data_IF_557496090290
#
_entry.id   IF_557496090290
#
_cell.length_a   1.000
_cell.length_b   1.000
_cell.length_c   1.000
_cell.angle_alpha   90.00
_cell.angle_beta   90.00
_cell.angle_gamma   90.00
#
_symmetry.space_group_name_H-M   'P 1'
#
loop_
_entity.id
_entity.type
_entity.pdbx_description
1 polymer ?
#
# COMPACT_ATOMS: atom_id res chain seq x y z
N UNK A 1 -29.11 -39.40 -17.04
CA UNK A 1 -28.90 -40.29 -15.73
C UNK A 1 -27.26 -40.52 -15.45
N UNK A 2 -26.85 -40.47 -14.47
CA UNK A 2 -25.81 -40.34 -14.30
C UNK A 2 -24.46 -38.52 -13.99
N UNK A 3 -24.62 -38.26 -12.67
CA UNK A 3 -23.76 -37.56 -11.98
C UNK A 3 -23.33 -36.88 -12.18
N UNK A 4 -23.92 -35.28 -11.49
CA UNK A 4 -23.12 -34.17 -11.61
C UNK A 4 -22.25 -34.37 -10.18
N UNK A 5 -21.02 -34.14 -10.40
CA UNK A 5 -20.05 -33.98 -9.42
C UNK A 5 -20.12 -32.61 -8.78
N UNK A 6 -21.11 -32.49 -7.43
CA UNK A 6 -20.52 -31.34 -6.27
C UNK A 6 -19.19 -31.57 -6.08
N UNK A 7 -18.21 -30.55 -6.54
CA UNK A 7 -16.69 -30.69 -5.63
C UNK A 7 -17.08 -29.64 -4.68
N UNK A 8 -17.94 -29.74 -3.74
CA UNK A 8 -17.88 -29.33 -2.63
C UNK A 8 -16.18 -29.76 -1.66
N UNK A 9 -15.02 -29.71 -2.35
CA UNK A 9 -13.80 -29.23 -1.70
C UNK A 9 -14.39 -28.60 -0.06
N UNK A 10 -14.36 -29.43 0.97
CA UNK A 10 -13.40 -28.80 2.05
C UNK A 10 -12.89 -28.77 2.40
N UNK A 11 -12.44 -27.34 2.32
CA UNK A 11 -11.47 -27.17 2.75
C UNK A 11 -10.69 -26.91 4.37
N UNK A 12 -10.15 -27.76 4.77
CA UNK A 12 -10.04 -28.14 6.03
C UNK A 12 -9.56 -26.57 6.78
N UNK A 13 -9.90 -25.61 7.24
CA UNK A 13 -9.48 -24.37 7.22
C UNK A 13 -8.50 -24.69 8.76
N UNK A 14 -7.34 -24.85 8.59
CA UNK A 14 -6.30 -25.09 9.89
C UNK A 14 -5.93 -24.10 10.51
N UNK A 15 -6.46 -23.36 11.50
CA UNK A 15 -6.59 -21.98 11.84
C UNK A 15 -4.88 -21.82 12.61
N UNK A 16 -4.33 -22.71 12.89
CA UNK A 16 -3.18 -22.87 12.93
C UNK A 16 -2.12 -22.45 12.09
N UNK A 17 -2.16 -22.61 10.84
CA UNK A 17 -1.58 -22.07 9.86
C UNK A 17 -1.97 -20.55 9.89
N UNK A 18 -2.70 -19.72 10.02
CA UNK A 18 -3.07 -18.66 10.36
C UNK A 18 -2.47 -17.35 11.42
N UNK A 19 -1.82 -18.03 11.98
CA UNK A 19 -1.55 -18.05 13.83
C UNK A 19 -0.68 -16.58 13.46
N UNK A 20 0.24 -17.09 12.14
CA UNK A 20 1.87 -15.93 11.60
C UNK A 20 1.71 -14.61 11.43
N UNK A 21 0.59 -14.82 11.06
CA UNK A 21 -0.01 -13.65 10.31
C UNK A 21 -0.98 -12.35 11.21
N UNK A 22 -1.92 -13.44 12.65
CA UNK A 22 -2.31 -12.59 13.72
C UNK A 22 -1.53 -12.41 14.71
N UNK A 23 -0.35 -13.23 14.56
CA UNK A 23 0.77 -12.90 15.81
C UNK A 23 1.16 -11.28 15.07
N UNK A 24 1.34 -11.03 13.74
CA UNK A 24 2.08 -10.04 13.05
C UNK A 24 1.14 -8.79 12.98
N UNK A 25 0.11 -8.81 12.73
CA UNK A 25 -1.19 -7.78 12.89
C UNK A 25 -1.29 -7.58 14.77
N UNK A 26 -1.34 -8.54 15.53
CA UNK A 26 -1.11 -8.35 16.71
C UNK A 26 0.15 -7.10 17.44
N UNK A 27 0.99 -7.89 16.94
CA UNK A 27 2.20 -6.83 17.56
C UNK A 27 2.57 -5.53 16.15
N UNK A 28 2.07 -5.48 15.08
CA UNK A 28 1.78 -4.31 14.60
C UNK A 28 0.73 -3.39 15.17
N UNK A 29 -0.16 -3.53 15.75
CA UNK A 29 -1.23 -2.71 16.93
C UNK A 29 -0.51 -2.27 17.82
N UNK A 30 0.49 -3.07 18.44
CA UNK A 30 1.14 -2.13 19.66
C UNK A 30 2.24 -1.64 19.28
N UNK A 31 2.31 -1.48 17.90
CA UNK A 31 3.26 -0.02 17.37
C UNK A 31 4.82 -1.05 17.56
N UNK A 32 5.11 -1.90 17.61
CA UNK A 32 6.58 -2.45 17.57
C UNK A 32 7.11 -1.78 16.16
N UNK A 33 8.41 -2.06 15.97
CA UNK A 33 8.64 -1.82 14.50
C UNK A 33 8.66 -2.48 13.30
N UNK A 34 8.02 -2.81 12.34
CA UNK A 34 8.01 -3.22 11.25
C UNK A 34 9.01 -4.12 11.04
N UNK A 35 10.18 -4.06 10.91
CA UNK A 35 11.28 -4.46 10.45
C UNK A 35 11.29 -5.74 11.33
N UNK A 36 11.23 -5.56 12.81
CA UNK A 36 11.32 -6.54 13.45
C UNK A 36 9.94 -7.43 13.30
N UNK A 37 9.01 -7.06 13.49
CA UNK A 37 7.95 -7.59 13.30
C UNK A 37 7.52 -8.61 12.23
N UNK A 38 8.24 -8.41 11.05
CA UNK A 38 8.64 -9.12 9.67
C UNK A 38 9.36 -10.38 10.06
N UNK A 39 10.18 -9.62 10.71
CA UNK A 39 11.67 -10.93 11.56
C UNK A 39 10.75 -12.39 12.04
N UNK A 40 9.82 -11.47 13.44
CA UNK A 40 8.66 -12.58 13.84
C UNK A 40 8.29 -13.28 13.45
N UNK A 41 7.51 -12.52 12.16
CA UNK A 41 6.37 -13.53 10.97
C UNK A 41 7.50 -14.77 10.56
N UNK A 42 7.92 -14.13 10.45
CA UNK A 42 8.84 -15.47 9.19
C UNK A 42 9.11 -16.52 10.07
N UNK A 43 9.77 -16.40 11.18
CA UNK A 43 10.04 -16.87 12.24
C UNK A 43 9.32 -18.16 13.00
N UNK A 44 7.92 -17.04 12.67
CA UNK A 44 6.37 -18.08 13.36
C UNK A 44 6.58 -18.56 12.03
N UNK A 45 6.41 -18.56 11.10
CA UNK A 45 6.01 -19.26 10.05
C UNK A 45 6.41 -20.06 9.66
N UNK A 46 7.95 -19.76 9.76
CA UNK A 46 9.05 -21.45 9.86
C UNK A 46 8.46 -22.00 10.31
N UNK A 47 8.27 -21.92 12.25
CA UNK A 47 8.27 -22.64 13.63
C UNK A 47 6.78 -23.47 12.80
N UNK A 48 5.58 -22.83 12.60
CA UNK A 48 4.67 -23.37 12.60
C UNK A 48 4.31 -24.71 10.81
N UNK A 49 5.33 -24.01 9.98
CA UNK A 49 5.46 -25.05 8.90
C UNK A 49 6.47 -26.23 9.06
N UNK A 50 7.46 -26.76 10.08
CA UNK A 50 8.15 -27.56 10.80
C UNK A 50 6.82 -28.21 12.13
N UNK A 51 6.51 -27.41 12.71
CA UNK A 51 5.05 -28.15 13.33
C UNK A 51 3.96 -28.70 12.87
N UNK A 52 3.89 -28.66 11.37
CA UNK A 52 2.66 -29.22 10.90
C UNK A 52 3.36 -29.99 9.58
N UNK A 53 4.62 -30.46 9.59
CA UNK A 53 5.41 -31.55 8.98
C UNK A 53 4.75 -30.88 7.56
N UNK A 54 4.95 -29.56 7.20
CA UNK A 54 4.41 -28.46 5.58
C UNK A 54 5.69 -28.59 4.78
N UNK A 55 7.19 -28.36 5.94
CA UNK A 55 8.20 -28.79 5.21
C UNK A 55 9.10 -28.97 5.97
N UNK A 56 10.66 -29.99 5.44
CA UNK A 56 11.79 -29.89 6.07
C UNK A 56 12.55 -28.63 6.90
N UNK A 57 12.98 -28.86 7.46
CA UNK A 57 14.31 -27.98 8.13
C UNK A 57 15.25 -27.78 7.25
N UNK A 58 15.64 -28.85 6.37
CA UNK A 58 16.23 -28.38 5.43
C UNK A 58 16.14 -27.91 4.33
N UNK A 59 15.40 -27.74 3.64
CA UNK A 59 13.95 -26.88 2.91
C UNK A 59 13.94 -25.47 3.68
N UNK A 60 13.80 -25.01 4.23
CA UNK A 60 14.08 -24.03 5.17
C UNK A 60 14.87 -22.89 4.19
N UNK A 61 16.15 -23.00 3.58
CA UNK A 61 16.70 -21.89 3.44
C UNK A 61 16.54 -21.86 2.14
N UNK A 62 16.26 -22.82 1.44
CA UNK A 62 15.12 -23.06 -0.47
C UNK A 62 14.21 -22.36 -0.11
N UNK A 63 13.38 -22.55 0.88
CA UNK A 63 11.95 -21.62 1.15
C UNK A 63 12.21 -19.92 1.26
N UNK A 64 13.09 -19.74 2.22
CA UNK A 64 13.29 -18.55 2.36
C UNK A 64 13.89 -17.61 0.63
N UNK A 65 14.70 -18.21 0.18
CA UNK A 65 15.31 -18.10 -0.79
C UNK A 65 14.05 -17.58 -2.11
N UNK A 66 13.58 -18.77 -2.10
CA UNK A 66 12.23 -18.57 -3.04
C UNK A 66 11.56 -17.28 -3.31
N UNK A 67 11.13 -17.38 -1.65
CA UNK A 67 10.49 -16.07 -1.30
C UNK A 67 10.82 -14.72 -1.61
N UNK A 68 12.46 -14.70 -1.93
CA UNK A 68 12.97 -13.48 -1.57
C UNK A 68 13.16 -13.24 -3.57
N UNK A 69 13.36 -14.15 -3.53
CA UNK A 69 13.12 -14.00 -5.27
C UNK A 69 11.96 -13.65 -6.10
N UNK A 70 11.28 -14.25 -5.58
CA UNK A 70 9.71 -13.94 -5.85
C UNK A 70 9.24 -12.35 -6.05
N UNK A 71 10.13 -11.44 -5.33
CA UNK A 71 9.88 -10.08 -5.11
C UNK A 71 10.94 -9.61 -5.71
N UNK A 72 12.47 -10.25 -5.95
CA UNK A 72 13.17 -9.36 -6.62
C UNK A 72 13.19 -8.45 -7.49
N UNK A 73 12.17 -8.90 -8.70
CA UNK A 73 11.94 -8.40 -9.42
C UNK A 73 11.18 -6.74 -9.40
N UNK A 74 10.43 -6.40 -8.70
CA UNK A 74 9.67 -5.81 -8.10
C UNK A 74 10.83 -4.91 -7.19
N UNK A 75 11.68 -5.89 -6.17
CA UNK A 75 12.07 -5.20 -5.64
C UNK A 75 13.56 -3.92 -6.53
N UNK A 76 14.01 -4.29 -7.53
CA UNK A 76 14.88 -3.92 -8.15
C UNK A 76 14.46 -2.59 -8.76
N UNK A 77 12.97 -2.75 -9.63
CA UNK A 77 12.56 -1.77 -9.92
C UNK A 77 11.84 -0.23 -9.03
N UNK A 78 11.23 -0.82 -7.94
CA UNK A 78 11.00 -0.12 -7.12
C UNK A 78 11.90 0.65 -6.21
N UNK A 79 13.64 -0.16 -6.21
CA UNK A 79 14.68 0.21 -5.94
C UNK A 79 15.34 1.56 -6.46
N UNK A 80 15.25 1.49 -8.13
CA UNK A 80 15.48 2.25 -9.30
C UNK A 80 14.55 3.66 -8.98
N UNK A 81 13.22 3.17 -8.85
CA UNK A 81 12.53 4.17 -9.03
C UNK A 81 12.28 5.32 -7.75
N UNK A 82 12.85 4.68 -6.21
CA UNK A 82 12.97 5.40 -5.63
C UNK A 82 14.71 6.23 -5.65
N UNK A 83 15.22 5.65 -5.93
CA UNK A 83 16.14 6.86 -5.83
C UNK A 83 16.09 7.73 -7.08
N UNK A 84 15.16 7.24 -8.25
CA UNK A 84 15.64 8.42 -9.31
C UNK A 84 14.31 9.43 -8.53
N UNK A 85 13.03 8.76 -7.68
CA UNK A 85 12.54 10.02 -7.46
C UNK A 85 13.37 10.61 -6.17
N UNK A 86 14.54 10.15 -5.40
CA UNK A 86 15.31 10.94 -4.16
C UNK A 86 15.95 11.53 -5.38
N UNK A 87 16.38 11.56 -6.28
CA UNK A 87 17.41 12.42 -7.31
C UNK A 87 16.14 13.82 -7.59
N UNK A 88 15.26 13.10 -8.18
CA UNK A 88 14.27 14.19 -8.70
C UNK A 88 13.84 15.09 -7.51
N UNK A 89 13.60 14.56 -6.10
CA UNK A 89 13.38 15.18 -5.26
C UNK A 89 14.35 16.56 -4.52
N UNK A 90 15.57 16.42 -4.49
CA UNK A 90 17.14 17.36 -4.84
C UNK A 90 17.15 18.06 -5.62
N UNK A 91 17.01 17.72 -6.95
CA UNK A 91 17.27 18.75 -8.41
C UNK A 91 15.60 19.27 -8.06
N UNK A 92 14.66 19.67 -7.34
CA UNK A 92 13.89 20.70 -6.95
C UNK A 92 11.95 19.97 -7.52
N UNK A 93 12.33 18.56 -7.67
CA UNK A 93 11.01 18.28 -8.44
C UNK A 93 9.74 18.53 -7.54
N UNK A 94 10.41 18.22 -6.09
CA UNK A 94 8.87 18.79 -5.11
C UNK A 94 9.17 19.91 -5.19
N UNK A 95 9.98 20.97 -5.34
CA UNK A 95 9.68 22.55 -4.95
C UNK A 95 8.86 23.03 -6.48
N UNK A 96 8.96 22.30 -7.91
CA UNK A 96 7.85 22.37 -8.64
C UNK A 96 6.55 21.88 -8.29
N UNK A 97 6.49 20.59 -7.83
CA UNK A 97 5.34 20.72 -7.18
C UNK A 97 4.72 21.84 -6.19
N UNK A 98 5.27 21.89 -4.87
CA UNK A 98 5.31 22.86 -4.44
C UNK A 98 4.58 24.24 -5.36
N UNK A 99 5.24 24.62 -6.06
CA UNK A 99 5.12 25.69 -6.36
C UNK A 99 3.84 25.71 -7.53
N UNK A 100 3.97 24.98 -7.86
CA UNK A 100 2.59 25.04 -8.87
C UNK A 100 1.34 24.73 -8.32
N UNK A 101 0.76 23.75 -7.64
CA UNK A 101 -0.38 23.45 -6.34
C UNK A 101 -0.56 24.18 -5.24
N UNK A 102 0.57 25.20 -4.36
CA UNK A 102 0.25 25.82 -3.32
C UNK A 102 -0.55 26.86 -3.50
N UNK A 103 -1.00 27.52 -4.89
CA UNK A 103 -1.58 28.62 -5.14
C UNK A 103 -2.95 28.17 -5.07
N UNK A 104 -3.16 27.40 -5.48
CA UNK A 104 -4.84 26.29 -4.83
C UNK A 104 -5.15 26.18 -3.36
N UNK A 105 -4.23 26.24 -2.53
CA UNK A 105 -3.93 25.90 -1.05
C UNK A 105 -4.68 27.47 -0.54
N UNK A 106 -6.08 27.62 -0.12
CA UNK A 106 -6.32 28.59 0.67
C UNK A 106 -6.95 28.68 1.86
N UNK A 107 -7.14 27.42 2.09
CA UNK A 107 -7.68 27.23 3.37
C UNK A 107 -7.69 25.74 3.48
N UNK A 108 -7.98 25.00 4.93
CA UNK A 108 -8.13 23.75 5.40
C UNK A 108 -8.04 22.70 4.56
N UNK A 109 -9.11 22.88 3.63
CA UNK A 109 -10.13 21.96 2.71
C UNK A 109 -9.25 22.17 1.98
N UNK A 110 -8.71 23.21 0.90
CA UNK A 110 -7.98 23.07 -0.20
C UNK A 110 -6.79 22.58 -0.30
N UNK A 111 -6.02 23.14 1.34
CA UNK A 111 -4.79 22.29 1.47
C UNK A 111 -4.86 20.95 1.63
N UNK A 112 -5.98 20.07 1.99
CA UNK A 112 -5.78 18.62 2.22
C UNK A 112 -6.01 18.27 0.73
N UNK A 113 -7.35 19.15 -0.25
CA UNK A 113 -7.39 18.55 -1.84
C UNK A 113 -5.44 18.98 -2.40
N UNK A 114 -5.02 19.74 -2.16
CA UNK A 114 -3.00 19.91 -2.78
C UNK A 114 -2.61 18.87 -2.28
N UNK A 115 -2.51 18.28 -0.87
CA UNK A 115 -1.96 17.47 -0.46
C UNK A 115 -2.41 16.15 -1.06
N UNK A 116 -3.58 15.55 -1.65
CA UNK A 116 -3.95 14.24 -2.04
C UNK A 116 -3.57 14.76 -3.39
N UNK A 117 -3.54 15.48 -4.51
CA UNK A 117 -3.04 15.74 -5.42
C UNK A 117 -1.63 15.33 -5.89
N UNK A 118 -1.18 15.86 -5.10
CA UNK A 118 0.79 15.89 -5.06
C UNK A 118 0.98 14.56 -4.85
N UNK A 119 0.17 13.28 -3.72
CA UNK A 119 0.26 12.14 -3.71
C UNK A 119 -0.10 11.71 -4.72
N UNK A 120 -1.19 11.59 -5.27
CA UNK A 120 -1.93 11.50 -6.09
C UNK A 120 -1.00 11.25 -7.74
N UNK A 121 -0.40 12.22 -8.02
CA UNK A 121 0.30 12.66 -9.17
C UNK A 121 2.36 11.35 -9.04
N UNK A 122 2.44 11.73 -7.71
CA UNK A 122 3.80 11.25 -7.20
C UNK A 122 3.56 9.69 -7.58
N UNK A 123 2.12 9.07 -6.94
CA UNK A 123 1.93 7.93 -7.18
C UNK A 123 1.60 7.35 -8.25
N UNK A 124 0.72 7.89 -9.92
CA UNK A 124 0.76 7.64 -10.90
C UNK A 124 1.86 7.64 -11.57
N UNK A 125 3.20 8.48 -11.10
CA UNK A 125 4.14 8.60 -12.07
C UNK A 125 4.95 6.89 -11.01
N UNK A 126 5.09 6.70 -9.51
CA UNK A 126 6.01 6.41 -9.40
C UNK A 126 5.36 4.30 -9.11
N UNK A 127 4.43 4.45 -9.40
CA UNK A 127 3.22 3.66 -8.94
C UNK A 127 3.70 2.15 -7.75
N UNK A 128 4.36 3.17 -6.77
CA UNK A 128 4.39 2.51 -5.73
C UNK A 128 4.09 3.48 -3.93
N UNK A 129 3.23 3.22 -3.83
CA UNK A 129 2.39 3.94 -2.31
C UNK A 129 3.36 4.21 -1.46
N UNK A 130 4.62 3.69 -1.01
CA UNK A 130 5.14 3.90 -0.23
C UNK A 130 6.22 4.78 -0.10
N UNK A 131 6.35 4.92 -1.58
CA UNK A 131 7.50 5.54 -2.22
C UNK A 131 7.22 7.20 -2.53
N UNK A 132 6.08 6.88 -3.38
CA UNK A 132 5.00 7.92 -3.57
C UNK A 132 4.46 9.00 -1.75
N UNK A 133 4.29 8.24 -0.95
CA UNK A 133 3.65 8.99 -0.08
C UNK A 133 5.50 9.26 1.06
N UNK A 134 6.43 8.96 0.83
CA UNK A 134 7.52 9.38 1.40
C UNK A 134 8.01 10.92 0.22
N UNK A 135 8.24 10.57 -0.64
CA UNK A 135 8.27 11.90 -1.44
C UNK A 135 7.29 12.60 -1.41
N UNK A 136 6.28 12.65 -1.12
CA UNK A 136 5.25 13.67 -1.29
C UNK A 136 5.06 13.93 0.68
N UNK A 137 5.70 13.45 1.37
CA UNK A 137 5.88 13.74 2.99
C UNK A 137 6.07 14.90 2.90
N UNK A 138 7.40 15.29 2.55
CA UNK A 138 7.55 16.46 2.92
C UNK A 138 7.06 17.85 2.54
N UNK A 139 6.09 17.74 0.90
CA UNK A 139 4.89 19.03 0.53
C UNK A 139 3.54 18.90 1.88
N UNK A 140 3.43 17.76 2.05
CA UNK A 140 2.63 17.60 2.79
C UNK A 140 2.48 17.79 4.23
N UNK A 141 3.64 17.83 4.75
CA UNK A 141 4.13 18.67 6.35
C UNK A 141 4.51 20.06 6.37
N UNK A 142 4.57 20.48 5.22
CA UNK A 142 5.01 22.05 4.80
C UNK A 142 3.63 22.98 4.91
N UNK A 143 2.05 21.99 3.78
CA UNK A 143 0.73 22.49 4.06
C UNK A 143 0.60 22.28 4.85
N UNK A 144 0.66 21.15 5.88
CA UNK A 144 -0.18 21.15 7.59
C UNK A 144 0.34 22.11 8.85
N UNK A 145 1.43 22.32 8.37
CA UNK A 145 2.23 23.47 9.33
C UNK A 145 1.21 24.41 8.81
N UNK A 146 1.15 24.83 7.49
CA UNK A 146 1.03 26.26 7.33
C UNK A 146 -0.90 26.12 7.32
N UNK A 147 -0.96 25.47 7.41
CA UNK A 147 -2.75 25.22 7.56
C UNK A 147 -3.41 25.12 8.92
N UNK A 148 -2.51 24.13 9.66
CA UNK A 148 -3.23 23.45 11.06
C UNK A 148 -3.93 22.22 10.80
N UNK A 149 -3.03 21.24 9.91
CA UNK A 149 -3.77 20.44 9.89
C UNK A 149 -3.36 19.34 10.74
N UNK A 150 -3.90 18.38 11.18
CA UNK A 150 -3.62 17.01 12.10
C UNK A 150 -2.58 16.55 11.12
N UNK A 151 -1.82 15.90 12.29
CA UNK A 151 -0.62 14.96 11.35
C UNK A 151 -1.20 13.46 11.03
N UNK A 152 -2.28 12.65 11.73
CA UNK A 152 -2.90 11.44 11.88
C UNK A 152 -4.03 11.60 9.92
N UNK A 153 -4.86 13.19 10.12
CA UNK A 153 -5.20 13.57 8.95
C UNK A 153 -4.65 13.81 7.60
N UNK A 154 -3.34 13.99 7.74
CA UNK A 154 -2.35 14.28 6.53
C UNK A 154 -2.23 12.99 6.25
N UNK A 155 -1.41 11.94 7.27
CA UNK A 155 -1.74 10.45 7.12
C UNK A 155 -2.29 9.45 6.46
N UNK A 156 -3.19 10.19 6.92
CA UNK A 156 -4.88 9.02 6.21
C UNK A 156 -4.64 9.83 5.02
N UNK A 157 -4.97 11.01 4.53
CA UNK A 157 -4.96 11.56 3.24
C UNK A 157 -3.51 10.80 2.62
N UNK A 158 -2.70 10.96 2.58
CA UNK A 158 -1.11 10.52 1.94
C UNK A 158 -1.62 9.04 1.58
N UNK A 159 -1.82 7.78 2.73
CA UNK A 159 -2.03 6.87 2.24
C UNK A 159 -3.53 6.36 1.80
N UNK A 160 -4.47 6.94 1.87
CA UNK A 160 -5.77 6.70 0.99
C UNK A 160 -5.98 6.88 -0.71
N UNK A 161 -5.09 8.10 -0.76
CA UNK A 161 -4.93 8.64 -2.33
C UNK A 161 -3.87 8.08 -2.94
N UNK A 162 -2.55 7.07 -2.24
CA UNK A 162 -1.60 6.36 -2.85
C UNK A 162 -2.40 5.07 -3.23
N UNK A 163 -3.06 4.64 -2.31
CA UNK A 163 -3.92 2.99 -1.99
C UNK A 163 -5.22 3.28 -3.64
N UNK A 164 -5.62 4.17 -3.96
CA UNK A 164 -6.67 4.46 -4.47
C UNK A 164 -6.23 4.52 -6.45
N UNK A 165 -4.89 5.09 -6.55
CA UNK A 165 -4.59 5.33 -7.62
C UNK A 165 -4.21 4.03 -7.43
N UNK A 166 -3.23 3.27 -7.01
CA UNK A 166 -2.58 1.80 -7.24
C UNK A 166 -3.70 0.93 -7.85
N UNK A 167 -4.56 0.74 -7.31
CA UNK A 167 -5.63 0.08 -7.67
C UNK A 167 -6.72 0.49 -8.64
N UNK A 168 -6.18 1.64 -9.65
CA UNK A 168 -6.65 2.19 -10.49
C UNK A 168 -5.58 2.26 -11.71
N UNK A 169 -4.62 2.39 -11.56
CA UNK A 169 -3.36 1.89 -12.43
C UNK A 169 -2.97 0.63 -12.85
N UNK A 170 -3.05 0.46 -14.22
CA UNK A 170 -3.48 -0.93 -15.25
C UNK A 170 -1.65 -1.87 -14.59
N UNK A 171 -0.95 -1.25 -14.58
CA UNK A 171 0.58 -1.54 -14.27
C UNK A 171 0.92 -1.66 -12.70
N UNK A 172 -0.15 -1.52 -11.74
CA UNK A 172 -0.04 -1.37 -10.14
C UNK A 172 0.41 -2.48 -9.99
N UNK A 173 0.93 -3.15 -8.84
CA UNK A 173 1.84 -4.43 -8.71
C UNK A 173 0.50 -5.51 -8.39
N UNK A 174 -0.41 -4.80 -7.63
CA UNK A 174 -1.58 -5.85 -7.30
C UNK A 174 -2.73 -6.21 -8.34
N UNK A 175 -2.87 -5.16 -8.98
CA UNK A 175 -3.46 -5.36 -10.66
C UNK A 175 -2.51 -6.67 -11.56
N UNK A 176 -1.47 -6.35 -11.62
CA UNK A 176 -0.56 -7.35 -12.07
C UNK A 176 -0.47 -8.78 -11.81
N UNK A 177 -0.70 -8.52 -10.26
CA UNK A 177 -0.93 -10.23 -9.82
C UNK A 177 -1.94 -10.43 -9.89
N UNK A 178 -2.83 -9.83 -10.09
CA UNK A 178 -4.26 -10.07 -10.44
C UNK A 178 -4.52 -10.88 -11.58
N UNK A 179 -3.81 -9.54 -12.48
CA UNK A 179 -3.78 -10.25 -13.64
C UNK A 179 -3.02 -11.82 -14.42
N UNK A 180 -1.89 -11.89 -13.18
CA UNK A 180 -1.07 -13.23 -13.68
C UNK A 180 -1.88 -13.84 -13.02
N UNK A 181 -2.41 -14.55 -11.78
CA UNK A 181 -3.59 -15.28 -11.46
C UNK A 181 -5.16 -15.47 -12.14
N UNK A 182 -4.85 -14.47 -12.98
CA UNK A 182 -6.57 -14.68 -13.78
C UNK A 182 -6.08 -15.01 -15.56
N UNK A 183 -5.05 -14.58 -15.57
CA UNK A 183 -4.47 -14.63 -16.74
C UNK A 183 -5.00 -13.69 -17.64
N UNK A 184 -5.72 -11.97 -17.31
CA UNK A 184 -6.23 -11.21 -17.56
C UNK A 184 -5.03 -10.23 -17.67
N UNK A 185 -5.67 -9.33 -18.98
CA UNK A 185 -4.83 -8.13 -19.31
C UNK A 185 -5.12 -7.10 -17.54
N UNK A 186 -4.29 -6.45 -17.27
CA UNK A 186 -4.86 -5.26 -15.82
C UNK A 186 -6.06 -4.32 -16.51
N UNK A 187 -6.33 -4.28 -17.63
CA UNK A 187 -7.08 -3.29 -18.23
C UNK A 187 -8.81 -3.86 -18.02
N UNK A 188 -8.74 -5.41 -18.04
CA UNK A 188 -10.26 -6.05 -17.94
C UNK A 188 -10.48 -6.13 -16.59
N UNK A 189 -9.62 -6.40 -15.62
CA UNK A 189 -9.65 -5.89 -14.44
C UNK A 189 -9.92 -4.84 -13.33
N UNK A 190 -9.09 -4.05 -14.30
CA UNK A 190 -9.69 -2.26 -13.48
C UNK A 190 -11.53 -1.94 -13.51
N UNK A 191 -12.46 -2.55 -14.21
CA UNK A 191 -13.52 -2.04 -14.15
C UNK A 191 -14.23 -2.83 -12.72
N UNK A 192 -13.57 -3.77 -12.13
CA UNK A 192 -13.92 -4.51 -11.45
C UNK A 192 -13.26 -4.07 -9.79
N UNK A 193 -12.56 -2.99 -10.06
CA UNK A 193 -11.81 -2.15 -8.86
C UNK A 193 -12.53 -1.46 -7.92
N UNK A 194 -13.59 -1.91 -7.86
CA UNK A 194 -14.90 -0.99 -6.99
C UNK A 194 -14.05 -0.32 -5.44
N UNK A 195 -13.31 -1.25 -5.00
CA UNK A 195 -13.14 -0.44 -3.29
C UNK A 195 -12.56 0.18 -4.04
N UNK A 196 -11.26 0.22 -4.52
CA UNK A 196 -10.16 1.88 -4.55
C UNK A 196 -10.89 3.00 -5.04
N UNK A 197 -11.83 2.61 -6.25
CA UNK A 197 -12.76 3.57 -6.82
C UNK A 197 -13.46 4.30 -5.26
N UNK A 198 -14.69 3.47 -4.53
CA UNK A 198 -15.14 4.12 -3.50
C UNK A 198 -14.58 4.54 -2.31
N UNK A 199 -13.16 3.70 -1.95
CA UNK A 199 -12.48 4.45 -1.22
C UNK A 199 -12.33 5.86 -1.66
N UNK A 200 -11.54 6.20 -2.92
CA UNK A 200 -11.32 7.40 -3.71
C UNK A 200 -12.64 8.38 -3.38
N UNK A 201 -13.73 7.94 -3.45
CA UNK A 201 -14.93 9.30 -3.92
C UNK A 201 -15.57 9.40 -2.31
N UNK A 202 -15.51 8.27 -1.19
CA UNK A 202 -15.38 8.77 0.23
C UNK A 202 -14.51 9.29 0.99
N UNK A 203 -12.85 9.43 0.13
CA UNK A 203 -12.06 10.22 0.56
C UNK A 203 -11.98 11.56 -0.05
N UNK A 204 -12.59 11.65 -1.55
CA UNK A 204 -13.00 13.01 -1.64
C UNK A 204 -14.23 13.70 -1.41
N UNK A 205 -15.18 13.11 -0.84
CA UNK A 205 -16.34 13.78 0.03
C UNK A 205 -16.13 14.24 1.03
N UNK A 206 -15.18 13.32 2.01
CA UNK A 206 -14.81 13.88 3.43
C UNK A 206 -13.98 15.07 3.28
N UNK A 207 -13.07 14.91 2.26
CA UNK A 207 -11.77 16.11 2.14
C UNK A 207 -13.11 17.64 1.64
N UNK A 208 -14.24 17.58 1.09
CA UNK A 208 -15.04 18.20 0.59
C UNK A 208 -16.17 18.81 2.09
N UNK A 209 -16.67 17.90 2.74
CA UNK A 209 -17.81 18.08 3.67
C UNK A 209 -16.83 18.06 5.37
N UNK A 210 -16.11 17.36 5.47
CA UNK A 210 -15.87 16.85 6.68
C UNK A 210 -14.57 17.41 7.47
N UNK A 211 -13.56 18.16 6.61
CA UNK A 211 -12.49 18.97 7.04
C UNK A 211 -12.18 20.02 7.83
N UNK A 212 -13.35 20.70 8.07
CA UNK A 212 -12.93 21.46 9.87
C UNK A 212 -13.64 20.73 10.94
N UNK A 213 -13.48 19.58 11.29
CA UNK A 213 -13.80 18.57 12.24
C UNK A 213 -12.28 18.58 13.09
N UNK A 214 -12.00 19.20 14.28
CA UNK A 214 -11.10 19.11 15.36
C UNK A 214 -10.80 17.33 15.32
N UNK A 215 -9.54 16.86 14.65
CA UNK A 215 -9.47 15.35 14.89
C UNK A 215 -8.20 15.65 16.00
N UNK A 216 -8.64 14.74 17.03
CA UNK A 216 -7.95 13.87 18.04
C UNK A 216 -6.43 14.12 17.98
N UNK A 217 -6.11 14.47 19.21
CA UNK A 217 -4.33 14.32 19.44
C UNK A 217 -4.18 13.05 18.92
#
# INVERSE_FOLDING_TARGET
>A
MGSGAEHTVAHDISLIRIAPYALVLALAVRGLNVVVILMIGILASIAIGLLTDSFHILAVGKIIYDGFMSMADVFFVTFLIAGLAAIASKEGGLDFLLKKLSPWAKGKRSAEAVIAACVTIADICIANNTVAILFSGSVARKLAEKFDIAKGRVASILDVFSCVWQGVIPHGAQILLAGGLCHLSGFDILPYSYYPALLGLIALFDIIFMSNKKYAP
#
